data_IF_385106175468
#
_entry.id   IF_385106175468
#
_cell.length_a   1.000
_cell.length_b   1.000
_cell.length_c   1.000
_cell.angle_alpha   90.00
_cell.angle_beta   90.00
_cell.angle_gamma   90.00
#
_symmetry.space_group_name_H-M   'P 1'
#
loop_
_entity.id
_entity.type
_entity.pdbx_description
1 polymer ?
#
# COMPACT_ATOMS: atom_id res chain seq x y z
N UNK A 1 -10.04 -22.64 -18.90
CA UNK A 1 -10.72 -21.13 -18.18
C UNK A 1 -10.62 -21.20 -16.70
N UNK A 2 -9.43 -19.90 -16.65
CA UNK A 2 -9.07 -19.91 -15.16
C UNK A 2 -10.30 -18.65 -14.78
N UNK A 3 -10.73 -18.71 -14.14
CA UNK A 3 -11.45 -17.53 -13.87
C UNK A 3 -10.77 -16.96 -12.77
N UNK A 4 -10.07 -15.31 -13.40
CA UNK A 4 -9.25 -14.50 -12.30
C UNK A 4 -10.28 -14.49 -11.15
N UNK A 5 -10.40 -14.50 -10.20
CA UNK A 5 -10.85 -14.09 -8.83
C UNK A 5 -11.11 -12.12 -8.98
N UNK A 6 -12.11 -12.22 -9.20
CA UNK A 6 -12.43 -10.60 -9.58
C UNK A 6 -11.95 -9.93 -7.71
N UNK A 7 -11.06 -8.81 -8.05
CA UNK A 7 -10.89 -7.96 -6.87
C UNK A 7 -11.52 -7.55 -5.89
N UNK A 8 -12.15 -8.40 -4.91
CA UNK A 8 -12.95 -7.83 -3.75
C UNK A 8 -12.90 -7.52 -2.72
N UNK A 9 -11.56 -7.22 -2.24
CA UNK A 9 -11.11 -7.62 -0.73
C UNK A 9 -10.75 -6.27 -0.33
N UNK A 10 -11.33 -5.23 -0.57
CA UNK A 10 -11.68 -4.00 0.71
C UNK A 10 -10.61 -3.21 1.39
N UNK A 11 -11.77 -1.87 1.48
CA UNK A 11 -10.45 -0.88 1.57
C UNK A 11 -11.09 -0.37 3.40
N UNK A 12 -11.25 -0.91 3.97
CA UNK A 12 -11.56 -0.52 5.51
C UNK A 12 -11.92 -1.36 6.23
N UNK A 13 -11.33 -1.78 7.80
CA UNK A 13 -11.73 -3.00 8.52
C UNK A 13 -11.58 -2.57 9.58
N UNK A 14 -12.56 -2.18 10.60
CA UNK A 14 -12.77 -1.97 11.85
C UNK A 14 -13.05 -2.79 12.67
N UNK A 15 -11.01 -2.18 13.19
CA UNK A 15 -11.09 -3.40 14.27
C UNK A 15 -12.00 -3.35 15.60
N UNK A 16 -12.14 -3.92 16.66
CA UNK A 16 -12.76 -3.93 17.94
C UNK A 16 -11.79 -3.39 18.58
N UNK A 17 -12.68 -2.19 20.09
CA UNK A 17 -11.60 -2.31 21.60
C UNK A 17 -11.22 -4.07 21.48
N UNK A 18 -10.30 -3.72 22.43
CA UNK A 18 -9.86 -4.71 23.16
C UNK A 18 -9.65 -4.11 24.56
N UNK A 19 -9.01 -5.31 25.76
CA UNK A 19 -8.97 -4.67 27.17
C UNK A 19 -7.87 -3.86 27.09
N UNK A 20 -6.68 -4.44 26.13
CA UNK A 20 -5.43 -3.30 25.76
C UNK A 20 -5.67 -2.36 24.54
N UNK A 21 -6.38 -2.44 23.85
CA UNK A 21 -5.87 -1.40 22.73
C UNK A 21 -7.67 -1.08 22.20
N UNK A 22 -7.75 0.30 22.08
CA UNK A 22 -8.98 0.94 21.74
C UNK A 22 -9.10 0.76 19.97
N UNK A 23 -10.69 0.60 20.29
CA UNK A 23 -11.19 0.64 18.15
C UNK A 23 -10.22 1.86 17.48
N UNK A 24 -10.42 1.15 16.15
CA UNK A 24 -9.45 1.20 14.99
C UNK A 24 -9.70 1.38 13.75
N UNK A 25 -9.10 1.78 13.16
CA UNK A 25 -9.48 1.30 11.41
C UNK A 25 -8.38 1.09 10.96
N UNK A 26 -8.58 -0.50 10.53
CA UNK A 26 -7.00 -0.96 9.12
C UNK A 26 -7.67 -0.37 7.58
N UNK A 27 -6.45 -0.10 7.33
CA UNK A 27 -6.78 0.36 6.19
C UNK A 27 -6.06 -0.36 4.84
N UNK A 28 -6.52 -1.12 3.47
CA UNK A 28 -6.11 -1.14 2.74
C UNK A 28 -6.76 -0.83 1.09
N UNK A 29 -6.40 0.39 0.87
CA UNK A 29 -6.27 0.88 -0.19
C UNK A 29 -5.65 0.53 -0.89
N UNK A 30 -6.35 0.72 -2.49
CA UNK A 30 -5.28 0.53 -3.82
C UNK A 30 -6.38 1.06 -5.06
N UNK A 31 -6.37 2.27 -5.62
CA UNK A 31 -7.94 2.65 -6.23
C UNK A 31 -7.07 2.36 -7.69
N UNK A 32 -5.85 2.20 -8.46
CA UNK A 32 -5.68 1.76 -9.13
C UNK A 32 -6.35 0.24 -9.81
N UNK A 33 -6.66 -0.76 -8.56
CA UNK A 33 -7.14 -2.06 -8.69
C UNK A 33 -8.68 -1.51 -9.42
N UNK A 34 -9.33 -0.58 -9.03
CA UNK A 34 -10.37 -0.88 -9.16
C UNK A 34 -10.64 0.10 -10.27
N UNK A 35 -10.13 0.98 -10.78
CA UNK A 35 -10.26 1.79 -12.13
C UNK A 35 -8.78 1.68 -13.27
N UNK A 36 -8.25 1.09 -12.97
CA UNK A 36 -6.89 1.29 -13.41
C UNK A 36 -5.56 2.62 -13.62
N UNK A 37 -4.76 2.66 -14.04
CA UNK A 37 -4.09 4.04 -14.23
C UNK A 37 -2.66 3.83 -14.85
N UNK A 38 -2.92 4.97 -16.13
CA UNK A 38 -1.71 5.58 -16.93
C UNK A 38 -1.65 3.96 -17.92
N UNK A 39 -0.23 3.52 -18.04
CA UNK A 39 -0.04 2.42 -18.63
C UNK A 39 -0.27 0.78 -18.22
N UNK A 40 -1.19 1.11 -17.20
CA UNK A 40 -2.07 -0.03 -16.61
C UNK A 40 -3.44 -0.05 -16.20
N UNK A 41 -3.94 0.10 -17.81
CA UNK A 41 -4.93 -0.01 -17.78
C UNK A 41 -5.98 -1.53 -17.33
N UNK A 42 -7.42 -1.08 -16.66
CA UNK A 42 -7.81 -2.00 -16.32
C UNK A 42 -8.72 -2.77 -16.99
N UNK A 43 -8.46 -4.66 -16.56
CA UNK A 43 -8.60 -5.60 -17.81
C UNK A 43 -10.37 -5.39 -18.06
N UNK A 44 -11.10 -5.32 -19.32
CA UNK A 44 -12.12 -5.52 -19.70
C UNK A 44 -13.07 -6.73 -19.03
N UNK A 45 -12.41 -7.44 -18.76
CA UNK A 45 -13.28 -8.98 -17.71
C UNK A 45 -13.43 -9.16 -16.78
N UNK A 46 -12.74 -7.31 -15.82
CA UNK A 46 -13.40 -7.28 -14.70
C UNK A 46 -14.88 -6.66 -14.44
N UNK A 47 -16.08 -6.81 -14.24
CA UNK A 47 -16.80 -5.76 -13.99
C UNK A 47 -16.82 -4.40 -13.90
N UNK A 48 -17.40 -3.34 -14.00
CA UNK A 48 -17.15 -2.37 -13.91
C UNK A 48 -17.43 -1.82 -12.42
N UNK A 49 -17.02 -0.94 -11.93
CA UNK A 49 -17.46 -0.39 -10.23
C UNK A 49 -18.97 0.31 -10.05
N UNK A 50 -19.49 -0.29 -8.97
CA UNK A 50 -21.11 0.69 -9.02
C UNK A 50 -20.95 1.76 -8.85
N UNK A 51 -21.73 2.89 -8.82
CA UNK A 51 -21.21 4.06 -8.41
C UNK A 51 -20.89 4.55 -7.06
N UNK A 52 -22.06 3.26 -5.72
CA UNK A 52 -21.76 3.50 -5.06
C UNK A 52 -20.20 3.34 -4.59
N UNK A 53 -19.53 2.03 -5.09
CA UNK A 53 -18.21 1.97 -4.88
C UNK A 53 -17.07 2.88 -5.31
N UNK A 54 -17.81 3.68 -6.70
CA UNK A 54 -16.95 5.08 -6.90
C UNK A 54 -17.11 6.25 -5.82
N UNK A 55 -18.29 6.58 -5.54
CA UNK A 55 -18.48 7.22 -4.14
C UNK A 55 -17.94 6.89 -3.33
N UNK A 56 -17.55 5.60 -2.81
CA UNK A 56 -16.85 5.16 -1.52
C UNK A 56 -15.18 5.14 -2.09
N UNK A 57 -14.79 5.29 -3.07
CA UNK A 57 -13.06 5.63 -3.19
C UNK A 57 -13.12 6.71 -3.48
N UNK A 58 -13.95 7.69 -3.68
CA UNK A 58 -13.82 9.05 -3.88
C UNK A 58 -13.76 10.10 -2.50
N UNK A 59 -14.91 9.60 -1.72
CA UNK A 59 -15.21 9.49 -0.23
C UNK A 59 -13.75 9.86 0.08
N UNK A 60 -12.84 8.24 0.29
CA UNK A 60 -11.65 8.28 0.75
C UNK A 60 -10.47 9.00 0.23
N UNK A 61 -10.76 9.60 -1.00
CA UNK A 61 -9.22 9.77 -1.45
C UNK A 61 -9.70 11.49 -1.07
N UNK A 62 -10.76 11.92 -1.72
CA UNK A 62 -10.73 13.69 -0.90
C UNK A 62 -11.26 13.93 0.85
N UNK A 63 -10.96 12.86 1.81
CA UNK A 63 -10.85 12.66 2.85
C UNK A 63 -9.42 12.93 3.02
N UNK A 64 -8.83 11.83 2.66
CA UNK A 64 -7.35 12.02 2.73
C UNK A 64 -6.81 13.19 2.00
N UNK A 65 -6.78 13.89 0.85
CA UNK A 65 -6.60 15.37 1.00
C UNK A 65 -6.74 16.48 1.54
N UNK A 66 -8.13 16.35 2.59
CA UNK A 66 -8.38 17.09 3.31
C UNK A 66 -7.79 17.16 3.95
N UNK A 67 -7.11 16.07 5.10
CA UNK A 67 -6.29 15.90 6.09
C UNK A 67 -4.98 15.70 5.70
N UNK A 68 -4.76 15.64 4.63
CA UNK A 68 -3.60 15.24 4.50
C UNK A 68 -2.62 16.46 5.24
N UNK A 69 -0.71 16.21 5.65
CA UNK A 69 -0.23 16.49 6.01
C UNK A 69 0.97 16.19 5.09
N UNK A 70 1.42 18.05 4.89
CA UNK A 70 3.16 17.48 3.95
C UNK A 70 3.98 17.51 4.74
N UNK A 71 5.09 16.75 4.75
CA UNK A 71 5.49 16.61 5.30
C UNK A 71 7.35 16.97 4.14
N UNK A 72 8.20 17.82 5.11
CA UNK A 72 9.55 17.94 4.24
C UNK A 72 10.80 16.98 5.09
N UNK A 73 10.41 16.44 3.39
CA UNK A 73 11.47 14.85 3.82
C UNK A 73 12.92 15.04 2.83
N UNK A 74 14.18 15.78 3.85
CA UNK A 74 15.39 16.35 3.70
C UNK A 74 16.10 15.04 4.03
N UNK A 75 17.54 15.23 3.01
CA UNK A 75 18.91 13.95 2.94
C UNK A 75 19.15 13.91 4.16
N UNK A 76 18.83 12.78 4.89
CA UNK A 76 19.05 12.62 6.14
C UNK A 76 17.76 11.79 7.20
N UNK A 77 16.60 12.44 6.80
CA UNK A 77 15.40 12.30 7.61
C UNK A 77 15.34 10.75 7.51
N UNK A 78 14.14 10.33 8.58
CA UNK A 78 14.01 9.02 8.42
C UNK A 78 12.40 9.06 8.59
N UNK A 79 11.74 8.14 7.44
CA UNK A 79 10.21 8.30 7.87
C UNK A 79 9.53 6.96 7.90
N UNK A 80 8.71 7.33 9.32
CA UNK A 80 8.38 6.11 9.87
C UNK A 80 6.60 6.16 9.47
N UNK A 81 6.03 5.33 8.63
CA UNK A 81 4.64 5.94 8.37
C UNK A 81 4.06 3.88 8.72
N UNK A 82 2.71 4.18 9.66
CA UNK A 82 2.36 2.94 9.91
C UNK A 82 0.80 2.49 8.72
N UNK A 83 1.64 1.68 7.85
CA UNK A 83 0.74 1.35 6.78
C UNK A 83 -0.56 0.97 6.84
N UNK A 84 -1.22 0.32 8.21
CA UNK A 84 -2.66 -0.21 8.07
C UNK A 84 -3.22 1.04 9.02
N UNK A 85 -2.88 2.43 8.77
CA UNK A 85 -3.79 3.15 9.69
C UNK A 85 -3.14 4.74 8.92
N UNK A 86 -2.62 4.78 7.86
CA UNK A 86 -2.45 6.22 7.27
C UNK A 86 -2.13 5.78 5.50
N UNK A 87 -2.68 6.43 5.09
CA UNK A 87 -2.74 6.92 3.23
C UNK A 87 -1.19 7.60 3.46
N UNK A 88 -0.15 7.04 2.56
CA UNK A 88 0.80 7.54 2.14
C UNK A 88 0.85 8.15 0.40
N UNK A 89 1.97 8.96 0.54
CA UNK A 89 1.78 9.80 -1.19
C UNK A 89 2.95 10.33 -1.19
N UNK A 90 3.18 10.66 -2.48
CA UNK A 90 4.58 11.84 -2.95
C UNK A 90 3.92 12.71 -3.67
N UNK A 91 4.30 13.99 -4.15
CA UNK A 91 3.87 14.72 -5.12
C UNK A 91 4.38 14.35 -6.57
N UNK A 92 3.95 14.69 -7.52
CA UNK A 92 4.81 14.76 -8.76
C UNK A 92 6.51 15.48 -8.15
N UNK A 93 7.11 15.42 -9.01
CA UNK A 93 8.54 15.63 -9.49
C UNK A 93 9.05 15.06 -10.60
N UNK A 94 10.23 15.94 -11.53
CA UNK A 94 10.57 16.61 -12.61
C UNK A 94 12.40 16.13 -12.13
N UNK A 95 12.92 14.87 -12.21
CA UNK A 95 14.48 14.51 -11.88
C UNK A 95 15.11 15.47 -13.27
N UNK A 96 16.71 15.90 -12.46
CA UNK A 96 17.37 16.77 -13.37
C UNK A 96 18.71 15.78 -13.47
N UNK A 97 19.73 16.00 -14.43
CA UNK A 97 20.41 15.57 -14.45
C UNK A 97 21.51 15.08 -12.98
N UNK A 98 21.65 16.35 -12.54
CA UNK A 98 22.83 16.46 -11.06
C UNK A 98 21.84 16.36 -9.68
N UNK A 99 20.44 16.45 -9.77
CA UNK A 99 19.47 16.06 -9.07
C UNK A 99 18.55 15.32 -9.35
N UNK A 100 18.58 13.79 -8.23
CA UNK A 100 17.74 12.95 -8.67
C UNK A 100 17.39 12.71 -7.01
N UNK A 101 16.61 12.60 -6.67
CA UNK A 101 15.52 11.87 -5.49
C UNK A 101 16.16 10.32 -5.23
N UNK A 102 16.73 10.29 -4.47
CA UNK A 102 17.18 8.73 -3.80
C UNK A 102 16.58 8.07 -2.01
N UNK A 103 15.70 7.34 -2.23
CA UNK A 103 15.33 6.65 -1.20
C UNK A 103 15.29 5.17 -1.10
N UNK A 104 15.67 5.10 0.03
CA UNK A 104 15.85 3.50 0.69
C UNK A 104 14.33 3.29 1.81
N UNK A 105 13.62 2.04 1.11
CA UNK A 105 12.65 1.36 1.45
C UNK A 105 12.89 0.82 2.29
N UNK A 106 12.19 0.64 3.45
CA UNK A 106 11.79 -0.62 4.28
C UNK A 106 10.71 -1.07 4.37
N UNK A 107 10.51 -2.78 4.30
CA UNK A 107 9.14 -2.93 4.85
C UNK A 107 9.27 -3.96 6.30
N UNK A 108 8.96 -3.36 7.60
CA UNK A 108 9.20 -4.00 8.85
C UNK A 108 7.68 -4.04 9.23
N UNK A 109 7.77 -5.35 10.10
CA UNK A 109 7.24 -6.13 10.87
C UNK A 109 7.73 -6.53 12.17
N UNK A 110 6.85 -5.95 13.36
CA UNK A 110 7.44 -7.17 14.57
C UNK A 110 5.99 -7.92 14.97
N UNK A 111 6.33 -9.15 14.79
CA UNK A 111 5.22 -10.13 15.39
C UNK A 111 4.38 -9.86 16.79
N UNK A 112 4.93 -9.42 17.34
CA UNK A 112 4.86 -8.89 19.11
C UNK A 112 3.67 -7.95 18.79
N UNK A 113 4.38 -6.87 18.49
CA UNK A 113 3.51 -5.46 18.32
C UNK A 113 2.40 -5.50 17.09
N UNK A 114 2.31 -6.25 16.23
CA UNK A 114 1.54 -6.57 14.78
C UNK A 114 0.27 -6.54 15.89
N UNK A 115 -0.69 -5.27 14.72
CA UNK A 115 -1.72 -5.36 14.38
C UNK A 115 -2.84 -7.18 14.27
N UNK A 116 -3.60 -7.21 14.85
CA UNK A 116 -4.23 -8.70 13.98
C UNK A 116 -4.55 -8.09 12.82
N UNK A 117 -4.64 -8.77 11.74
CA UNK A 117 -4.61 -8.86 10.51
C UNK A 117 -5.54 -9.50 10.47
N UNK A 118 -7.02 -8.95 9.63
CA UNK A 118 -8.59 -9.10 8.85
C UNK A 118 -7.40 -10.45 8.65
N UNK A 119 -8.65 -11.89 8.42
CA UNK A 119 -8.11 -12.91 8.00
C UNK A 119 -8.37 -12.68 6.28
N UNK A 120 -9.18 -12.18 5.35
CA UNK A 120 -9.07 -11.51 4.51
C UNK A 120 -8.28 -11.08 3.45
N UNK A 121 -7.60 -10.26 4.76
CA UNK A 121 -5.78 -9.72 4.15
C UNK A 121 -4.70 -11.11 4.05
N UNK A 122 -4.74 -11.93 4.88
CA UNK A 122 -3.99 -13.22 5.46
C UNK A 122 -2.87 -13.37 4.40
N UNK A 123 -3.50 -13.65 3.00
CA UNK A 123 -2.90 -14.47 1.64
C UNK A 123 -1.83 -13.19 1.14
N UNK A 124 -1.98 -12.21 1.33
CA UNK A 124 -1.64 -10.97 1.00
C UNK A 124 -0.41 -10.49 2.05
N UNK A 125 -0.64 -10.79 2.79
CA UNK A 125 0.35 -10.24 4.22
C UNK A 125 1.36 -11.70 4.33
N UNK A 126 0.92 -13.09 3.64
CA UNK A 126 1.72 -13.87 3.83
C UNK A 126 2.70 -13.81 2.15
N UNK A 127 2.42 -13.25 0.89
CA UNK A 127 3.19 -13.00 0.26
C UNK A 127 4.24 -12.29 0.04
N UNK A 128 4.41 -11.20 1.75
CA UNK A 128 5.09 -10.05 2.18
C UNK A 128 6.45 -10.34 2.97
N UNK A 129 5.36 -11.21 4.20
CA UNK A 129 5.93 -11.69 5.53
C UNK A 129 6.08 -13.08 5.49
N UNK A 130 5.42 -14.07 4.99
CA UNK A 130 5.57 -15.45 5.49
C UNK A 130 7.14 -16.04 4.79
N UNK A 131 7.78 -16.45 5.38
CA UNK A 131 8.94 -17.64 4.90
C UNK A 131 10.02 -16.60 4.86
N UNK A 132 9.96 -15.06 5.54
CA UNK A 132 11.14 -14.44 5.23
C UNK A 132 12.21 -14.52 6.40
N UNK A 133 13.39 -15.17 6.04
CA UNK A 133 14.25 -15.17 6.94
C UNK A 133 15.63 -13.87 6.88
N UNK A 134 16.64 -13.82 7.88
CA UNK A 134 17.37 -12.72 7.41
C UNK A 134 18.01 -12.75 6.25
N UNK A 135 18.92 -14.37 5.65
CA UNK A 135 19.45 -14.38 4.42
C UNK A 135 18.83 -14.51 2.88
N UNK A 136 17.15 -13.99 3.40
CA UNK A 136 16.59 -14.05 2.13
C UNK A 136 15.90 -12.27 2.20
N UNK A 137 16.23 -11.42 2.33
CA UNK A 137 16.26 -10.05 3.12
C UNK A 137 17.23 -9.03 2.00
N UNK A 138 15.98 -8.30 1.06
CA UNK A 138 17.33 -7.61 0.15
C UNK A 138 17.11 -6.03 0.67
N UNK A 139 18.27 -6.08 0.73
CA UNK A 139 19.04 -4.45 1.17
C UNK A 139 19.25 -3.52 -0.02
N UNK A 140 18.95 -2.92 -1.20
CA UNK A 140 19.19 -2.80 -2.44
C UNK A 140 20.00 -1.73 -2.09
N UNK A 141 21.25 -1.33 -2.45
CA UNK A 141 22.30 -0.27 -2.05
C UNK A 141 22.06 0.89 -3.25
N UNK A 142 21.68 -0.20 -4.39
CA UNK A 142 21.61 0.57 -5.76
C UNK A 142 20.93 0.83 -6.04
N UNK A 143 19.74 2.27 -6.96
CA UNK A 143 18.39 1.94 -7.08
C UNK A 143 18.23 0.67 -8.43
N UNK A 144 16.95 0.83 -8.68
CA UNK A 144 16.56 -0.33 -9.64
C UNK A 144 15.20 -0.46 -9.55
N UNK A 145 14.89 -0.28 -11.25
CA UNK A 145 13.32 -0.04 -11.52
C UNK A 145 12.94 -1.29 -11.32
N UNK A 146 11.93 -1.74 -10.45
CA UNK A 146 10.85 -2.49 -10.26
C UNK A 146 9.70 -2.82 -11.35
N UNK A 147 10.18 -4.11 -12.04
CA UNK A 147 9.37 -4.22 -13.58
C UNK A 147 8.43 -5.68 -13.12
N UNK A 148 7.60 -5.83 -13.77
CA UNK A 148 6.31 -7.04 -13.80
C UNK A 148 7.68 -7.94 -13.58
N UNK A 149 8.64 -8.02 -14.47
CA UNK A 149 9.94 -9.15 -14.31
C UNK A 149 10.59 -9.09 -13.40
N UNK A 150 10.77 -8.28 -12.54
CA UNK A 150 11.65 -8.69 -10.80
C UNK A 150 10.88 -8.88 -10.20
N UNK A 151 9.59 -9.31 -9.66
CA UNK A 151 9.10 -9.07 -8.75
C UNK A 151 9.17 -9.92 -7.27
N UNK A 152 10.83 -10.77 -7.57
CA UNK A 152 11.05 -11.61 -6.41
C UNK A 152 12.09 -11.30 -6.22
N UNK A 153 12.51 -9.64 -6.48
CA UNK A 153 14.17 -9.33 -5.17
C UNK A 153 13.53 -8.39 -4.86
#
# INVERSE_FOLDING_TARGET
MVRVPCVRDLVLYLLPATETTPQRVSLQYGRRYFVGFGALPRSSEIPPITEAQAEALDTLHFTGERFCVNTEFEKGDIQYVNNLSLFHARDGFVNQDEKQRHLLRLWLRGPENAWTTPEVLQKRWDQIYKGVRPETEVFPLEPYIRSAANKGR
#
